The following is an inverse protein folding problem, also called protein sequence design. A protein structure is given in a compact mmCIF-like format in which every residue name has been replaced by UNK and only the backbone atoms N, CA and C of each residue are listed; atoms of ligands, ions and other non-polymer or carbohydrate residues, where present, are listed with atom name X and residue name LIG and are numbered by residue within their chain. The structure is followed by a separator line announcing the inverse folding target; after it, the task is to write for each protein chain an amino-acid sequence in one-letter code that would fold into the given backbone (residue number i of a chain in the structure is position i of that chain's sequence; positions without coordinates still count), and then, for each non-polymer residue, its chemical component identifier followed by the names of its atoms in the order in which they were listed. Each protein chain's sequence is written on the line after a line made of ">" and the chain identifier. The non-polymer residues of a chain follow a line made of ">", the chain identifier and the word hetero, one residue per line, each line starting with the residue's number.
data_IF_798722990870
#
_entry.id   IF_798722990870
#
_cell.length_a   1.000
_cell.length_b   1.000
_cell.length_c   1.000
_cell.angle_alpha   90.00
_cell.angle_beta   90.00
_cell.angle_gamma   90.00
#
_symmetry.space_group_name_H-M   'P 1'
#
loop_
_entity.id
_entity.type
_entity.pdbx_description
1 polymer ?
#
# COMPACT_ATOMS: atom_id res chain seq x y z
N UNK A 1 50.00 -4.85 -11.19
CA UNK A 1 49.34 -3.87 -10.59
C UNK A 1 48.51 -2.75 -11.77
N UNK A 2 47.08 -3.19 -12.05
CA UNK A 2 46.22 -2.82 -12.94
C UNK A 2 45.19 -4.12 -12.86
N UNK A 3 44.44 -4.37 -11.63
CA UNK A 3 43.25 -5.31 -12.27
C UNK A 3 42.26 -5.28 -10.90
N UNK A 4 41.67 -4.17 -11.12
CA UNK A 4 40.33 -3.98 -10.49
C UNK A 4 39.76 -2.87 -10.40
N UNK A 5 39.06 -2.76 -11.68
CA UNK A 5 38.10 -1.96 -12.52
C UNK A 5 36.62 -2.30 -13.25
N UNK A 6 36.26 -3.12 -13.21
CA UNK A 6 35.24 -3.78 -14.02
C UNK A 6 33.66 -4.66 -13.10
N UNK A 7 33.47 -4.08 -12.01
CA UNK A 7 32.26 -4.28 -11.57
C UNK A 7 31.60 -3.31 -11.32
N UNK A 8 31.60 -2.45 -12.51
CA UNK A 8 30.11 -1.76 -12.26
C UNK A 8 28.90 -2.16 -12.56
N UNK A 9 28.24 -1.80 -11.70
CA UNK A 9 26.95 -2.83 -11.63
C UNK A 9 26.33 -2.39 -12.75
N UNK A 10 25.61 -3.42 -13.67
CA UNK A 10 24.61 -3.49 -14.88
C UNK A 10 23.37 -2.35 -14.48
N UNK A 11 23.56 -1.67 -12.94
CA UNK A 11 22.07 -0.88 -13.01
C UNK A 11 22.13 0.21 -12.85
N UNK A 12 24.03 1.07 -12.92
CA UNK A 12 23.75 2.17 -13.31
C UNK A 12 23.45 2.88 -14.72
N UNK A 13 23.33 1.66 -15.44
CA UNK A 13 23.25 2.20 -17.13
C UNK A 13 21.37 2.18 -17.59
N UNK A 14 20.93 2.01 -16.30
CA UNK A 14 19.40 2.21 -16.51
C UNK A 14 18.38 3.78 -16.42
N UNK A 15 19.23 4.89 -15.90
CA UNK A 15 18.93 6.04 -16.03
C UNK A 15 18.89 6.83 -17.31
N UNK A 16 19.48 6.55 -18.27
CA UNK A 16 19.70 7.18 -19.44
C UNK A 16 19.49 6.38 -20.87
N UNK A 17 18.23 5.76 -20.49
CA UNK A 17 17.24 5.22 -22.11
C UNK A 17 16.06 4.48 -21.63
N UNK A 18 15.56 5.27 -22.41
CA UNK A 18 13.72 4.09 -22.07
C UNK A 18 14.34 2.92 -22.59
N UNK A 19 14.37 1.74 -21.71
CA UNK A 19 14.53 0.43 -21.74
C UNK A 19 13.47 0.11 -20.71
N UNK A 20 12.41 -0.43 -21.05
CA UNK A 20 10.70 -0.65 -20.16
C UNK A 20 11.41 -1.53 -19.19
N UNK A 21 11.99 -1.28 -18.14
CA UNK A 21 12.69 -2.18 -17.13
C UNK A 21 10.92 -2.45 -16.51
N UNK A 22 11.39 -3.92 -16.01
CA UNK A 22 10.04 -4.45 -15.19
C UNK A 22 10.42 -4.19 -14.04
N UNK A 23 9.05 -3.37 -13.64
CA UNK A 23 8.89 -2.71 -12.31
C UNK A 23 9.32 -3.76 -11.18
N UNK A 24 8.77 -5.06 -11.17
CA UNK A 24 8.60 -5.60 -9.97
C UNK A 24 9.22 -7.43 -11.16
N UNK A 25 10.19 -7.88 -10.48
CA UNK A 25 10.92 -9.14 -10.83
C UNK A 25 10.57 -10.13 -9.96
N UNK A 26 10.27 -11.51 -10.45
CA UNK A 26 10.10 -12.55 -9.82
C UNK A 26 11.18 -13.31 -9.68
N UNK A 27 12.20 -13.45 -8.55
CA UNK A 27 13.82 -14.03 -8.93
C UNK A 27 13.46 -15.62 -8.58
N UNK A 28 12.67 -15.96 -7.55
CA UNK A 28 13.02 -17.47 -7.03
C UNK A 28 11.36 -17.70 -6.77
N UNK A 29 10.91 -19.03 -6.96
CA UNK A 29 9.67 -19.14 -6.64
C UNK A 29 10.35 -20.59 -5.80
N UNK A 30 9.39 -20.78 -4.46
CA UNK A 30 9.63 -21.93 -3.98
C UNK A 30 8.50 -23.19 -4.42
N UNK A 31 9.50 -24.60 -4.43
CA UNK A 31 8.76 -25.37 -5.10
C UNK A 31 7.84 -26.05 -4.54
N UNK A 32 7.60 -25.84 -3.00
CA UNK A 32 6.29 -26.75 -2.44
C UNK A 32 5.17 -25.97 -1.56
N UNK A 33 5.59 -24.61 -1.77
CA UNK A 33 4.30 -23.60 -1.46
C UNK A 33 4.56 -22.47 -2.49
N UNK A 34 3.47 -21.07 -2.30
CA UNK A 34 3.80 -20.13 -3.51
C UNK A 34 4.76 -19.17 -3.23
N UNK A 35 5.43 -19.20 -1.97
CA UNK A 35 6.47 -18.39 -1.32
C UNK A 35 7.54 -18.09 -3.00
N UNK A 36 7.44 -16.49 -2.86
CA UNK A 36 8.99 -15.96 -4.27
C UNK A 36 9.69 -14.96 -3.38
N UNK A 37 10.71 -15.00 -3.81
CA UNK A 37 11.58 -13.84 -3.98
C UNK A 37 11.47 -13.17 -5.11
N UNK A 38 11.37 -11.79 -4.56
CA UNK A 38 11.26 -10.60 -5.82
C UNK A 38 12.21 -9.41 -5.66
N UNK A 39 12.10 -8.58 -6.42
CA UNK A 39 12.45 -7.15 -6.82
C UNK A 39 11.68 -6.19 -6.87
N UNK A 40 11.25 -4.86 -6.46
CA UNK A 40 10.34 -4.15 -6.74
C UNK A 40 11.32 -2.69 -7.22
N UNK A 41 11.61 -2.33 -8.26
CA UNK A 41 12.22 -1.14 -8.34
C UNK A 41 11.53 0.27 -8.72
N UNK A 42 11.74 0.88 -7.55
CA UNK A 42 11.12 2.37 -7.52
C UNK A 42 11.97 3.25 -8.05
N UNK A 43 11.21 4.79 -7.62
CA UNK A 43 12.26 5.84 -7.65
C UNK A 43 13.13 6.16 -7.01
N UNK A 44 13.18 5.36 -5.60
CA UNK A 44 14.16 5.91 -4.39
C UNK A 44 14.88 4.34 -4.04
N UNK A 45 14.63 3.33 -4.77
CA UNK A 45 15.51 2.50 -4.69
C UNK A 45 14.87 1.11 -4.71
N UNK A 46 15.75 -0.21 -5.05
CA UNK A 46 15.23 -1.28 -4.79
C UNK A 46 14.45 -2.19 -3.57
N UNK A 47 13.23 -2.63 -3.72
CA UNK A 47 13.16 -3.62 -2.65
C UNK A 47 12.68 -4.55 -2.85
N UNK A 48 13.64 -5.48 -1.97
CA UNK A 48 13.55 -7.19 -2.07
C UNK A 48 12.88 -7.32 -1.59
N UNK A 49 11.80 -8.59 -2.02
CA UNK A 49 10.50 -9.17 -1.29
C UNK A 49 10.86 -10.44 -0.66
N UNK A 50 10.03 -11.03 0.00
CA UNK A 50 8.92 -10.11 1.18
C UNK A 50 9.62 -9.25 1.29
N UNK A 51 8.93 -8.77 2.02
CA UNK A 51 9.37 -7.33 2.80
C UNK A 51 8.00 -6.83 3.85
N UNK A 52 8.76 -6.46 5.33
CA UNK A 52 7.91 -4.94 5.86
C UNK A 52 7.88 -3.96 6.14
N UNK A 53 7.11 -3.10 6.19
CA UNK A 53 6.86 -1.55 5.95
C UNK A 53 6.52 -0.85 7.02
N UNK A 54 7.48 -0.44 7.63
CA UNK A 54 7.23 0.45 8.92
C UNK A 54 6.46 1.52 9.00
N UNK A 55 5.25 1.86 9.49
CA UNK A 55 4.57 2.62 9.53
C UNK A 55 4.74 4.07 10.06
N UNK A 56 5.15 5.15 9.42
CA UNK A 56 5.27 6.41 9.85
C UNK A 56 4.11 7.15 9.33
N UNK A 57 2.81 7.13 10.48
CA UNK A 57 2.08 7.52 10.24
C UNK A 57 1.97 9.58 10.02
N UNK A 58 2.26 9.84 10.63
CA UNK A 58 2.75 11.01 10.24
C UNK A 58 4.30 11.64 9.85
N UNK A 59 4.61 10.80 8.77
CA UNK A 59 5.48 11.38 8.27
C UNK A 59 7.36 10.73 9.77
N UNK A 60 6.87 10.12 9.98
CA UNK A 60 7.84 9.77 11.08
C UNK A 60 7.30 7.91 11.73
N UNK A 61 8.17 7.33 12.04
CA UNK A 61 8.09 6.03 12.26
C UNK A 61 8.11 6.16 14.42
N UNK A 62 6.96 5.84 14.67
CA UNK A 62 7.18 6.74 15.89
C UNK A 62 7.88 5.96 16.83
N UNK A 63 9.16 6.69 17.75
CA UNK A 63 9.93 6.44 18.82
C UNK A 63 10.99 6.08 17.52
N UNK A 64 11.05 6.31 16.47
CA UNK A 64 12.63 6.21 15.70
C UNK A 64 12.64 7.37 15.07
N UNK A 65 14.00 7.30 14.97
CA UNK A 65 14.67 8.54 14.04
C UNK A 65 14.99 7.71 12.56
N UNK A 66 15.34 8.84 11.37
CA UNK A 66 15.49 8.17 10.34
C UNK A 66 16.95 7.41 10.21
N UNK A 67 17.92 7.35 11.31
CA UNK A 67 19.18 7.10 11.07
C UNK A 67 19.05 5.62 11.80
N UNK A 68 17.92 5.25 12.51
CA UNK A 68 17.51 4.53 13.48
C UNK A 68 16.93 3.07 12.57
N UNK A 69 15.64 3.52 11.44
CA UNK A 69 15.13 2.67 10.02
C UNK A 69 16.50 2.33 9.51
N UNK A 70 17.65 3.39 8.63
CA UNK A 70 18.91 2.95 8.05
C UNK A 70 19.61 1.79 9.31
N UNK A 71 19.55 1.74 10.26
CA UNK A 71 20.07 0.84 10.98
C UNK A 71 19.75 -0.52 10.90
N UNK A 72 18.66 -0.35 11.09
CA UNK A 72 17.61 -1.60 11.46
C UNK A 72 17.37 -1.93 9.76
N UNK A 73 17.79 -1.56 8.56
CA UNK A 73 17.41 -1.97 7.20
C UNK A 73 16.18 -2.03 7.02
N UNK A 74 15.28 -0.90 7.43
CA UNK A 74 13.97 -0.82 6.70
C UNK A 74 14.20 -0.16 5.28
N UNK A 75 13.55 -1.05 4.28
CA UNK A 75 13.58 -0.43 2.98
C UNK A 75 12.02 0.14 2.54
N UNK A 76 11.12 0.22 3.48
CA UNK A 76 9.43 0.81 2.78
C UNK A 76 9.50 0.97 4.03
N UNK A 77 8.89 2.78 3.73
CA UNK A 77 8.22 3.43 4.77
C UNK A 77 6.74 3.62 4.41
N UNK A 78 5.60 3.08 5.15
CA UNK A 78 4.09 3.35 5.31
C UNK A 78 3.77 4.68 5.57
N UNK A 79 3.56 5.68 4.79
CA UNK A 79 2.78 6.96 5.43
C UNK A 79 1.64 6.98 4.95
N UNK A 80 0.40 7.82 5.82
CA UNK A 80 -0.53 6.96 6.20
C UNK A 80 -1.64 8.69 5.51
N UNK A 81 -1.89 8.78 4.66
CA UNK A 81 -2.59 10.20 3.54
C UNK A 81 -3.40 10.77 4.11
N UNK A 82 -4.63 10.17 5.00
CA UNK A 82 -5.75 10.79 6.12
C UNK A 82 -4.85 11.24 6.99
N UNK A 83 -3.54 11.20 8.19
CA UNK A 83 -3.50 11.62 8.90
C UNK A 83 -2.43 12.64 8.09
N UNK A 84 -1.68 12.59 7.24
CA UNK A 84 -0.88 14.09 6.40
C UNK A 84 -1.64 14.82 5.66
N UNK A 85 -2.96 14.28 5.45
CA UNK A 85 -3.77 15.44 4.97
C UNK A 85 -4.36 16.70 5.73
N UNK A 86 -4.67 16.14 6.90
CA UNK A 86 -5.10 16.76 8.10
C UNK A 86 -4.23 17.77 8.63
N UNK A 87 -2.61 17.21 9.17
CA UNK A 87 -1.36 17.28 9.43
C UNK A 87 -0.12 16.92 9.01
N UNK A 88 0.76 17.50 8.48
CA UNK A 88 0.97 18.90 8.46
C UNK A 88 0.01 19.61 7.30
N UNK A 89 -0.76 18.60 6.74
CA UNK A 89 -1.35 19.52 5.44
C UNK A 89 -1.03 19.55 4.20
N UNK A 90 -1.26 19.44 2.91
CA UNK A 90 -1.19 19.47 1.63
C UNK A 90 0.16 20.97 1.47
N UNK A 91 0.05 22.09 1.80
CA UNK A 91 0.56 23.32 1.62
C UNK A 91 2.14 22.96 2.28
N UNK A 92 2.01 22.72 3.61
CA UNK A 92 3.44 22.52 4.40
C UNK A 92 3.90 21.30 3.75
N UNK A 93 3.43 20.16 3.18
CA UNK A 93 4.15 18.97 2.49
C UNK A 93 4.45 19.58 0.97
N UNK A 94 3.89 19.93 0.25
CA UNK A 94 4.70 20.68 -1.30
C UNK A 94 5.53 21.68 -0.59
N UNK A 95 5.48 22.89 0.35
CA UNK A 95 6.71 23.88 0.46
C UNK A 95 7.93 22.96 0.81
N UNK A 96 7.82 21.55 1.48
CA UNK A 96 9.26 20.69 2.32
C UNK A 96 9.76 19.92 0.58
N UNK A 97 8.85 20.49 -0.72
CA UNK A 97 8.97 19.27 -1.95
C UNK A 97 8.83 17.95 -1.66
N UNK A 98 7.62 17.80 -0.78
CA UNK A 98 7.49 16.19 -0.37
C UNK A 98 8.02 15.68 0.89
N UNK A 99 7.26 14.02 0.73
CA UNK A 99 7.52 13.51 2.27
C UNK A 99 8.75 12.98 2.37
N UNK A 100 9.44 12.63 1.36
CA UNK A 100 10.95 12.48 1.54
C UNK A 100 11.86 13.29 2.24
N UNK A 101 11.47 14.67 1.42
CA UNK A 101 12.28 15.43 2.28
C UNK A 101 11.63 16.38 3.78
N UNK A 102 10.58 15.67 3.71
CA UNK A 102 10.14 16.15 5.08
C UNK A 102 10.52 15.71 6.03
N UNK A 103 10.05 13.86 5.94
CA UNK A 103 10.68 13.28 6.95
C UNK A 103 12.35 13.15 6.94
N UNK A 104 13.13 13.32 6.04
CA UNK A 104 14.29 13.02 5.99
C UNK A 104 14.64 11.35 5.64
N UNK A 105 14.01 10.99 4.78
CA UNK A 105 14.22 9.96 4.32
C UNK A 105 14.32 9.23 2.67
N UNK A 106 15.61 8.59 2.54
CA UNK A 106 16.18 8.87 1.00
C UNK A 106 15.51 7.46 0.38
N UNK A 107 14.95 6.79 1.14
CA UNK A 107 13.67 5.46 1.11
C UNK A 107 12.84 5.27 0.53
N UNK A 108 12.55 4.29 -0.42
CA UNK A 108 11.08 4.16 -0.47
C UNK A 108 10.03 4.63 0.48
N UNK A 109 8.83 5.10 -0.01
CA UNK A 109 8.04 5.31 0.77
C UNK A 109 6.47 4.89 -0.21
N UNK A 110 5.25 4.31 0.36
CA UNK A 110 4.18 3.60 -0.04
C UNK A 110 2.87 4.61 0.64
N UNK A 111 2.06 5.17 0.81
CA UNK A 111 1.52 5.97 1.40
C UNK A 111 -0.25 4.87 0.87
N UNK A 112 -1.27 4.91 2.12
CA UNK A 112 -2.50 4.43 2.07
C UNK A 112 -3.16 5.18 1.08
N UNK A 113 -4.77 4.86 0.63
CA UNK A 113 -5.65 5.39 0.35
C UNK A 113 -6.13 6.71 1.30
N UNK A 114 -6.27 6.66 2.43
CA UNK A 114 -6.57 7.39 3.72
C UNK A 114 -8.23 6.18 4.00
N UNK A 115 -8.56 5.67 2.70
CA UNK A 115 -10.20 5.03 2.70
C UNK A 115 -10.60 4.25 4.57
N UNK A 116 -9.37 3.79 4.80
CA UNK A 116 -9.48 2.72 6.22
C UNK A 116 -9.72 3.89 7.38
N UNK A 117 -8.84 4.79 7.47
CA UNK A 117 -8.97 5.86 8.86
C UNK A 117 -9.77 6.77 8.34
N UNK A 118 -10.52 6.92 7.20
CA UNK A 118 -12.20 7.83 7.19
C UNK A 118 -12.67 6.86 7.84
N UNK A 119 -12.87 5.34 7.76
CA UNK A 119 -13.72 4.03 8.34
C UNK A 119 -13.60 4.13 9.44
N UNK A 120 -12.52 3.94 10.27
CA UNK A 120 -12.31 3.77 11.65
C UNK A 120 -12.09 5.06 12.43
N UNK A 121 -11.80 6.07 12.12
CA UNK A 121 -11.27 7.28 12.94
C UNK A 121 -12.32 8.87 13.05
N UNK A 122 -13.02 8.17 11.68
CA UNK A 122 -14.59 9.49 11.32
C UNK A 122 -15.38 9.21 12.34
N UNK A 123 -15.74 10.01 13.58
CA UNK A 123 -16.84 10.53 14.08
C UNK A 123 -18.47 10.74 13.18
N UNK A 124 -18.42 11.18 12.24
CA UNK A 124 -19.44 11.29 11.61
C UNK A 124 -18.88 11.06 9.90
N UNK A 125 -19.09 10.20 8.97
CA UNK A 125 -18.92 10.00 7.88
C UNK A 125 -20.48 9.69 7.10
N UNK A 126 -20.49 10.33 5.57
CA UNK A 126 -21.14 9.86 4.79
C UNK A 126 -20.70 9.12 3.37
N UNK A 127 -20.49 8.05 2.90
CA UNK A 127 -20.60 7.81 1.48
C UNK A 127 -21.30 8.36 0.85
N UNK A 128 -20.85 8.69 -0.87
CA UNK A 128 -21.47 8.96 -1.48
C UNK A 128 -20.77 8.22 -2.97
N UNK A 129 -21.13 8.16 -3.99
CA UNK A 129 -20.48 7.55 -5.28
C UNK A 129 -19.29 8.62 -5.64
N UNK A 130 -18.48 9.75 -5.49
CA UNK A 130 -17.53 10.40 -5.50
C UNK A 130 -16.78 10.15 -4.49
N UNK A 131 -17.07 9.68 -3.28
CA UNK A 131 -16.16 9.60 -1.99
C UNK A 131 -17.11 9.59 -0.77
N UNK A 132 -16.22 10.22 0.08
CA UNK A 132 -16.92 10.25 1.77
C UNK A 132 -16.39 11.51 2.10
N UNK A 133 -17.46 12.48 2.99
CA UNK A 133 -17.93 13.37 3.53
C UNK A 133 -17.45 13.23 4.88
N UNK A 134 -16.67 13.73 5.99
CA UNK A 134 -16.06 13.47 6.96
C UNK A 134 -16.17 14.25 8.37
N UNK A 135 -15.75 13.86 9.10
CA UNK A 135 -15.12 15.22 10.32
C UNK A 135 -13.77 14.76 10.44
N UNK A 136 -13.18 15.61 10.88
CA UNK A 136 -11.88 15.53 11.60
C UNK A 136 -11.79 15.11 12.76
N UNK A 137 -11.50 14.16 13.18
CA UNK A 137 -11.30 13.37 14.51
C UNK A 137 -10.03 14.15 15.38
N UNK A 138 -9.60 15.10 15.07
CA UNK A 138 -8.88 16.43 15.68
C UNK A 138 -9.69 17.48 16.18
N UNK A 139 -10.36 18.35 15.09
CA UNK A 139 -10.69 19.45 15.16
C UNK A 139 -12.25 19.83 15.22
N UNK A 140 -12.91 18.49 14.65
CA UNK A 140 -14.15 18.69 13.65
C UNK A 140 -14.01 19.02 12.69
N UNK A 141 -13.23 19.78 11.97
CA UNK A 141 -13.46 20.32 10.42
C UNK A 141 -14.35 19.40 9.66
N UNK A 142 -14.74 19.88 8.70
CA UNK A 142 -15.25 18.75 7.78
C UNK A 142 -14.42 18.91 6.33
N UNK A 143 -14.29 17.19 6.23
CA UNK A 143 -13.54 17.16 4.75
C UNK A 143 -14.26 16.10 3.84
N UNK A 144 -13.56 16.06 2.88
CA UNK A 144 -14.61 15.40 1.55
C UNK A 144 -13.23 14.29 1.25
N UNK A 145 -13.43 13.45 1.36
CA UNK A 145 -11.85 12.74 0.64
C UNK A 145 -12.87 11.21 -0.38
N UNK A 146 -12.33 11.41 -1.75
CA UNK A 146 -12.88 10.43 -3.08
C UNK A 146 -11.31 10.02 -3.98
N UNK A 147 -11.43 9.33 -4.68
CA UNK A 147 -10.04 8.83 -5.52
C UNK A 147 -9.45 10.41 -5.84
N UNK A 148 -10.16 11.15 -6.49
CA UNK A 148 -9.30 12.26 -6.87
C UNK A 148 -8.81 12.98 -6.14
N UNK A 149 -9.73 13.39 -4.67
CA UNK A 149 -8.60 14.22 -3.46
C UNK A 149 -7.62 13.27 -2.84
N UNK A 150 -7.71 12.36 -2.68
CA UNK A 150 -6.67 11.12 -2.13
C UNK A 150 -5.76 10.77 -3.12
N UNK A 151 -5.76 10.79 -4.32
CA UNK A 151 -4.38 11.02 -5.45
C UNK A 151 -3.74 12.50 -5.46
N UNK A 152 -4.53 12.95 -5.47
CA UNK A 152 -4.08 14.38 -5.42
C UNK A 152 -3.15 14.56 -4.54
N UNK A 153 -3.65 14.47 -3.18
CA UNK A 153 -2.61 13.98 -1.75
C UNK A 153 -1.60 13.39 -1.87
N UNK A 154 -1.39 11.99 -2.37
CA UNK A 154 -0.50 10.99 -2.47
C UNK A 154 0.40 11.45 -3.70
N UNK A 155 0.34 12.38 -4.43
CA UNK A 155 0.88 13.07 -5.33
C UNK A 155 1.81 13.90 -4.86
N UNK A 156 0.54 14.90 -3.96
CA UNK A 156 1.99 16.04 -3.34
C UNK A 156 3.06 15.54 -2.11
N UNK A 157 2.89 13.93 -1.90
CA UNK A 157 3.44 13.57 -0.50
C UNK A 157 4.72 13.09 -1.39
N UNK A 158 4.39 12.73 -3.18
CA UNK A 158 5.71 12.14 -3.75
C UNK A 158 5.65 10.84 -3.50
N UNK A 159 5.13 9.78 -2.97
CA UNK A 159 5.00 8.93 -2.38
C UNK A 159 5.91 7.97 -3.69
N UNK A 160 7.04 6.23 -3.58
CA UNK A 160 6.98 5.42 -4.98
C UNK A 160 5.25 4.71 -5.33
N UNK A 161 4.83 4.34 -4.11
CA UNK A 161 3.72 3.90 -4.38
C UNK A 161 2.67 4.32 -3.58
N UNK A 162 1.64 4.57 -4.70
CA UNK A 162 0.04 4.58 -3.99
C UNK A 162 -0.77 4.18 -4.22
N UNK A 163 -1.54 4.25 -3.29
CA UNK A 163 -2.87 2.98 -3.20
C UNK A 163 -4.38 3.65 -3.48
N UNK A 164 -4.95 3.20 -4.75
CA UNK A 164 -6.15 3.80 -4.95
C UNK A 164 -7.39 3.73 -3.52
N UNK A 165 -8.34 4.77 -3.97
CA UNK A 165 -9.08 5.26 -2.57
C UNK A 165 -10.25 3.81 -3.46
N UNK A 166 -10.36 3.10 -1.84
CA UNK A 166 -11.37 1.77 -1.38
C UNK A 166 -11.95 1.90 -0.69
N UNK A 167 -13.15 1.36 -0.42
CA UNK A 167 -14.12 1.31 1.00
C UNK A 167 -14.02 0.05 1.54
N UNK A 168 -12.84 0.10 2.69
CA UNK A 168 -12.73 -0.84 3.60
C UNK A 168 -14.17 -1.05 4.35
N UNK A 169 -14.80 -2.53 4.67
CA UNK A 169 -15.68 -2.96 5.28
C UNK A 169 -15.45 -3.36 6.70
N UNK A 170 -16.22 -3.08 7.45
CA UNK A 170 -16.55 -4.07 9.05
C UNK A 170 -16.76 -5.34 8.93
N UNK A 171 -16.24 -5.76 10.18
CA UNK A 171 -16.61 -7.51 10.29
C UNK A 171 -17.22 -7.35 11.19
N UNK A 172 -18.43 -8.22 11.57
CA UNK A 172 -19.09 -9.11 10.02
C UNK A 172 -19.62 -8.13 9.76
N UNK A 173 -20.02 -8.24 7.87
CA UNK A 173 -20.78 -7.46 7.07
C UNK A 173 -21.61 -8.76 6.42
N UNK A 174 -23.09 -8.11 5.82
CA UNK A 174 -23.75 -8.58 5.39
C UNK A 174 -23.50 -8.67 3.60
N UNK A 175 -23.69 -9.83 2.92
CA UNK A 175 -23.11 -10.08 1.88
C UNK A 175 -23.62 -8.86 0.84
N UNK A 176 -24.93 -8.72 1.17
CA UNK A 176 -25.07 -7.43 0.14
C UNK A 176 -24.64 -6.35 -0.07
N UNK A 177 -24.34 -5.59 1.49
CA UNK A 177 -23.28 -4.54 1.57
C UNK A 177 -22.05 -4.78 0.81
N UNK A 178 -20.89 -6.04 1.41
CA UNK A 178 -20.21 -5.83 0.56
C UNK A 178 -20.02 -6.17 -1.16
N UNK A 179 -21.22 -6.75 -1.70
CA UNK A 179 -21.19 -6.53 -3.21
C UNK A 179 -21.25 -5.02 -3.58
N UNK A 180 -22.23 -3.98 -2.77
CA UNK A 180 -22.31 -2.41 -3.29
C UNK A 180 -20.72 -2.10 -2.96
N UNK A 181 -20.31 -2.24 -2.07
CA UNK A 181 -19.32 -1.53 -1.62
C UNK A 181 -17.66 -2.22 -2.47
N UNK A 182 -17.38 -3.70 -3.10
CA UNK A 182 -16.49 -3.68 -4.29
C UNK A 182 -17.05 -3.45 -5.38
N UNK A 183 -18.44 -3.38 -5.73
CA UNK A 183 -18.62 -2.79 -7.46
C UNK A 183 -18.51 -0.83 -7.01
N UNK A 184 -18.66 -0.13 -5.90
CA UNK A 184 -17.90 1.09 -5.65
C UNK A 184 -16.69 1.37 -5.51
N UNK A 185 -15.73 -0.07 -5.07
CA UNK A 185 -14.10 0.19 -4.64
C UNK A 185 -13.92 0.22 -6.36
N UNK A 186 -14.47 -0.74 -7.00
CA UNK A 186 -13.90 -0.63 -8.26
C UNK A 186 -14.48 0.17 -9.50
N UNK A 187 -15.33 0.85 -8.76
CA UNK A 187 -15.43 2.03 -10.08
C UNK A 187 -14.23 2.96 -9.04
N UNK A 188 -14.29 3.51 -8.04
CA UNK A 188 -13.20 4.34 -7.31
C UNK A 188 -11.78 4.21 -7.40
N UNK A 189 -11.60 3.06 -7.83
CA UNK A 189 -10.20 1.99 -8.12
C UNK A 189 -9.69 2.92 -9.86
N UNK A 190 -10.92 2.53 -11.01
CA UNK A 190 -10.52 3.09 -12.11
C UNK A 190 -10.51 5.04 -11.92
N UNK A 191 -11.37 5.36 -11.73
CA UNK A 191 -11.35 7.05 -11.20
C UNK A 191 -9.56 7.41 -10.71
N UNK A 192 -9.22 6.51 -9.61
CA UNK A 192 -7.92 6.68 -8.94
C UNK A 192 -6.30 6.86 -9.59
N UNK A 193 -7.02 5.87 -10.99
CA UNK A 193 -6.25 5.28 -11.82
C UNK A 193 -6.00 6.36 -12.66
N UNK A 194 -7.06 6.93 -13.60
CA UNK A 194 -7.28 8.02 -13.99
C UNK A 194 -6.64 9.76 -13.96
N UNK A 195 -6.33 9.69 -12.25
CA UNK A 195 -5.95 10.75 -11.76
C UNK A 195 -4.62 10.92 -12.19
N UNK A 196 -3.99 12.13 -12.73
CA UNK A 196 -2.15 12.59 -12.28
C UNK A 196 -1.77 11.90 -11.14
N UNK A 197 -0.76 11.45 -11.06
CA UNK A 197 0.33 10.68 -10.41
C UNK A 197 1.51 11.75 -10.69
N UNK A 198 2.42 11.18 -9.48
CA UNK A 198 3.72 11.76 -9.45
C UNK A 198 4.75 10.86 -10.62
N UNK A 199 5.59 11.92 -11.00
CA UNK A 199 6.53 11.00 -11.67
C UNK A 199 7.50 9.65 -11.00
N UNK A 200 7.28 8.93 -12.01
CA UNK A 200 7.53 7.56 -11.33
C UNK A 200 7.03 6.44 -10.00
N UNK A 201 5.30 7.45 -9.69
CA UNK A 201 4.76 7.15 -8.94
C UNK A 201 4.01 5.49 -9.66
N UNK A 202 4.29 4.75 -8.92
CA UNK A 202 3.34 3.39 -8.55
C UNK A 202 2.14 3.53 -8.41
N UNK A 203 0.97 3.17 -8.91
CA UNK A 203 -0.63 2.61 -8.48
C UNK A 203 -0.54 1.24 -8.26
N UNK A 204 -1.43 1.02 -6.61
CA UNK A 204 -1.28 -0.56 -6.77
C UNK A 204 -3.32 -0.21 -6.38
N UNK A 205 -3.89 -0.70 -6.93
CA UNK A 205 -5.27 -1.44 -6.54
C UNK A 205 -5.36 -2.36 -5.26
N UNK A 206 -6.46 -2.18 -4.47
CA UNK A 206 -6.85 -2.78 -3.48
C UNK A 206 -8.10 -3.97 -3.67
N UNK A 207 -8.01 -5.45 -3.36
CA UNK A 207 -9.25 -6.05 -3.97
C UNK A 207 -9.63 -5.54 -2.62
N UNK A 208 -10.68 -5.66 -2.55
CA UNK A 208 -12.17 -5.68 -1.19
C UNK A 208 -13.08 -6.73 -1.14
N UNK A 209 -14.08 -7.18 -0.47
CA UNK A 209 -15.32 -8.32 -0.32
C UNK A 209 -15.52 -8.87 1.19
N UNK A 210 -14.77 -8.62 1.84
CA UNK A 210 -15.01 -9.19 3.30
C UNK A 210 -14.49 -10.62 3.22
N UNK A 211 -15.42 -11.36 3.56
CA UNK A 211 -15.08 -12.67 4.23
C UNK A 211 -15.66 -13.42 2.91
N UNK A 212 -16.16 -13.30 1.73
CA UNK A 212 -17.02 -13.65 0.60
C UNK A 212 -16.05 -14.05 -0.64
N UNK A 213 -15.90 -15.22 -0.63
CA UNK A 213 -14.47 -15.70 -2.11
C UNK A 213 -14.96 -15.40 -3.26
N UNK A 214 -15.92 -15.07 -3.75
CA UNK A 214 -16.50 -15.30 -4.95
C UNK A 214 -16.82 -13.86 -5.08
N UNK A 215 -16.89 -12.76 -3.99
CA UNK A 215 -16.74 -11.23 -4.29
C UNK A 215 -15.26 -11.00 -4.52
N UNK A 216 -14.69 -11.88 -3.69
CA UNK A 216 -13.03 -11.56 -3.66
C UNK A 216 -12.24 -11.51 -5.04
N UNK A 217 -12.76 -12.69 -5.65
CA UNK A 217 -12.29 -13.03 -7.04
C UNK A 217 -13.13 -12.15 -8.03
N UNK A 218 -14.44 -11.78 -7.70
CA UNK A 218 -14.92 -10.89 -8.91
C UNK A 218 -14.24 -9.29 -8.64
N UNK A 219 -14.02 -8.67 -7.89
CA UNK A 219 -13.05 -7.80 -7.28
C UNK A 219 -11.72 -7.76 -8.02
N UNK A 220 -10.64 -8.40 -7.64
CA UNK A 220 -9.69 -9.18 -8.46
C UNK A 220 -9.62 -9.14 -10.31
N UNK A 221 -10.44 -9.87 -10.26
CA UNK A 221 -10.21 -9.67 -11.66
C UNK A 221 -10.75 -8.88 -12.50
N UNK A 222 -11.59 -7.49 -11.49
CA UNK A 222 -12.23 -6.22 -12.13
C UNK A 222 -10.67 -5.60 -11.85
N UNK A 223 -10.44 -5.42 -11.11
CA UNK A 223 -8.87 -4.37 -10.83
C UNK A 223 -8.01 -5.29 -11.49
N UNK A 224 -7.67 -6.44 -11.86
CA UNK A 224 -6.80 -6.66 -13.46
C UNK A 224 -7.22 -6.45 -14.62
N UNK A 225 -8.59 -6.25 -15.05
CA UNK A 225 -8.93 -5.72 -16.11
C UNK A 225 -8.43 -4.25 -16.36
N UNK A 226 -8.29 -3.44 -15.04
CA UNK A 226 -8.19 -2.26 -14.86
C UNK A 226 -7.05 -1.78 -15.41
N UNK A 227 -6.02 -2.77 -14.67
CA UNK A 227 -4.40 -2.71 -14.69
C UNK A 227 -3.74 -2.06 -13.80
N UNK A 228 -3.13 -2.54 -12.56
CA UNK A 228 -2.17 -1.69 -11.60
C UNK A 228 -0.67 -1.96 -11.88
N UNK A 229 -0.07 -1.52 -10.93
CA UNK A 229 1.53 -1.57 -10.90
C UNK A 229 1.66 -2.66 -9.99
N UNK A 230 0.70 -2.80 -9.19
CA UNK A 230 0.62 -3.94 -8.02
C UNK A 230 -0.59 -4.09 -7.38
N UNK A 231 -0.90 -5.04 -6.44
CA UNK A 231 -2.33 -5.46 -5.77
C UNK A 231 -2.11 -5.78 -4.86
N UNK A 232 -3.07 -4.95 -3.59
CA UNK A 232 -3.13 -5.12 -2.40
C UNK A 232 -4.55 -6.30 -2.14
N UNK A 233 -4.57 -6.67 -1.48
CA UNK A 233 -5.71 -7.79 -0.47
C UNK A 233 -5.99 -7.04 1.09
N UNK A 234 -6.79 -5.79 0.68
CA UNK A 234 -7.38 -4.99 1.60
C UNK A 234 -8.66 -5.86 2.24
N UNK A 235 -9.42 -4.97 3.72
CA UNK A 235 -10.55 -5.83 4.00
C UNK A 235 -10.35 -6.84 5.12
N UNK A 236 -9.09 -7.18 5.36
CA UNK A 236 -8.08 -8.19 6.45
C UNK A 236 -7.66 -7.41 7.48
N UNK A 237 -7.63 -8.07 8.91
CA UNK A 237 -6.83 -7.53 9.78
C UNK A 237 -8.02 -6.67 10.83
N UNK A 238 -9.33 -6.51 10.01
CA UNK A 238 -10.50 -5.79 10.10
C UNK A 238 -11.22 -6.24 11.88
N UNK A 239 -10.82 -7.38 12.60
CA UNK A 239 -11.57 -7.98 13.47
C UNK A 239 -12.11 -9.47 13.33
N UNK A 240 -11.90 -10.23 11.76
CA UNK A 240 -12.45 -11.16 11.35
C UNK A 240 -11.51 -12.45 12.12
N UNK A 241 -12.00 -13.29 12.52
CA UNK A 241 -10.87 -14.93 12.89
C UNK A 241 -9.53 -15.23 11.91
N UNK A 242 -8.64 -15.24 12.24
CA UNK A 242 -7.53 -15.55 11.56
C UNK A 242 -7.85 -16.16 10.19
N UNK A 243 -8.36 -17.80 10.15
CA UNK A 243 -8.72 -18.71 9.18
C UNK A 243 -9.90 -17.78 8.29
N UNK A 244 -10.21 -16.66 8.35
CA UNK A 244 -11.35 -15.94 7.23
C UNK A 244 -9.54 -15.03 6.44
N UNK A 245 -9.15 -14.43 7.41
CA UNK A 245 -8.13 -13.39 6.98
C UNK A 245 -7.40 -14.33 5.45
N UNK A 246 -6.62 -16.17 6.02
CA UNK A 246 -5.88 -16.59 4.88
C UNK A 246 -7.27 -17.46 4.03
N UNK A 247 -8.54 -17.55 3.95
CA UNK A 247 -9.25 -17.82 3.21
C UNK A 247 -9.17 -16.35 2.35
N UNK A 248 -9.64 -14.96 2.29
CA UNK A 248 -9.41 -14.15 1.89
C UNK A 248 -8.12 -13.70 1.01
N UNK A 249 -6.64 -14.41 1.09
CA UNK A 249 -5.66 -14.50 0.67
C UNK A 249 -5.72 -15.67 -0.60
N UNK A 250 -6.05 -16.96 0.32
CA UNK A 250 -6.52 -18.12 -0.94
C UNK A 250 -7.23 -17.80 -2.11
N UNK A 251 -8.55 -16.56 -1.39
CA UNK A 251 -9.37 -15.97 -2.74
C UNK A 251 -8.77 -15.24 -4.01
N UNK A 252 -7.66 -14.73 -2.83
CA UNK A 252 -7.56 -13.26 -3.99
C UNK A 252 -6.12 -13.65 -4.88
N UNK A 253 -5.19 -14.25 -3.83
CA UNK A 253 -3.59 -14.39 -4.96
C UNK A 253 -3.87 -15.05 -6.51
N UNK A 254 -4.87 -16.27 -6.41
CA UNK A 254 -4.97 -16.63 -7.51
C UNK A 254 -5.58 -15.87 -8.68
N UNK A 255 -6.19 -15.13 -8.34
CA UNK A 255 -6.88 -13.77 -9.60
C UNK A 255 -5.71 -12.49 -10.08
N UNK A 256 -4.70 -12.41 -9.20
CA UNK A 256 -3.60 -11.49 -9.55
C UNK A 256 -2.50 -11.87 -10.40
N UNK A 257 -2.10 -10.67 -11.38
CA UNK A 257 -0.77 -11.35 -11.98
C UNK A 257 0.39 -12.25 -11.24
N UNK A 258 1.38 -12.99 -11.88
CA UNK A 258 2.49 -13.23 -11.24
C UNK A 258 3.50 -12.44 -11.13
N UNK A 259 3.83 -11.56 -11.97
CA UNK A 259 4.44 -10.21 -12.35
C UNK A 259 4.23 -9.14 -12.22
N UNK A 260 3.45 -8.79 -10.82
CA UNK A 260 3.50 -7.85 -9.89
C UNK A 260 3.17 -8.25 -8.42
N UNK A 261 3.41 -7.05 -7.75
CA UNK A 261 3.98 -7.26 -6.25
C UNK A 261 2.42 -7.53 -6.00
N UNK A 262 2.02 -8.31 -4.92
CA UNK A 262 1.16 -8.55 -4.00
C UNK A 262 1.02 -8.08 -2.20
N UNK A 263 0.65 -7.47 -2.04
CA UNK A 263 0.31 -6.57 -0.80
C UNK A 263 -0.79 -7.20 0.53
N UNK A 264 -0.51 -7.50 1.39
CA UNK A 264 -1.48 -7.66 2.53
C UNK A 264 -1.32 -6.68 3.75
N UNK A 265 -2.73 -5.81 3.71
CA UNK A 265 -2.61 -4.96 4.20
C UNK A 265 -2.73 -4.72 5.73
N UNK A 266 -2.06 -4.40 6.73
CA UNK A 266 -2.49 -4.83 7.89
C UNK A 266 -1.77 -5.43 8.83
N UNK A 267 -1.00 -6.59 8.32
CA UNK A 267 -0.55 -7.66 8.68
C UNK A 267 0.49 -7.37 9.33
N UNK A 268 0.95 -7.72 10.60
CA UNK A 268 2.40 -7.67 11.10
C UNK A 268 2.52 -8.83 12.14
N UNK A 269 1.89 -9.55 12.32
CA UNK A 269 1.91 -11.07 13.24
C UNK A 269 2.89 -12.09 12.55
N UNK A 270 3.74 -12.12 13.06
CA UNK A 270 5.06 -13.17 12.49
C UNK A 270 4.58 -14.14 11.90
N UNK A 271 3.69 -14.65 12.61
CA UNK A 271 3.53 -16.65 12.08
C UNK A 271 2.15 -16.44 10.89
N UNK A 272 1.37 -15.35 10.93
CA UNK A 272 0.43 -14.61 9.85
C UNK A 272 1.13 -14.44 8.60
N UNK A 273 2.22 -13.51 9.21
CA UNK A 273 2.93 -13.50 7.73
C UNK A 273 3.75 -14.29 6.86
N UNK A 274 4.46 -15.43 7.84
CA UNK A 274 4.80 -16.59 7.30
C UNK A 274 3.77 -17.06 6.34
N UNK A 275 2.59 -17.38 7.06
CA UNK A 275 1.64 -18.17 6.15
C UNK A 275 0.75 -17.36 5.07
N UNK A 276 1.11 -16.28 4.82
CA UNK A 276 0.88 -15.38 3.57
C UNK A 276 1.96 -15.48 2.90
N UNK A 277 2.99 -15.13 3.06
CA UNK A 277 4.42 -15.43 2.08
C UNK A 277 4.14 -16.94 1.54
N UNK A 278 3.54 -18.11 2.16
CA UNK A 278 3.55 -19.21 1.86
C UNK A 278 2.62 -19.28 0.88
N UNK A 279 1.85 -18.34 0.92
CA UNK A 279 0.80 -18.11 0.01
C UNK A 279 0.82 -17.59 -1.10
N UNK A 280 2.07 -17.12 -1.35
CA UNK A 280 2.36 -15.93 -2.47
C UNK A 280 2.32 -14.32 -2.47
N UNK A 281 2.33 -14.08 -1.10
CA UNK A 281 2.57 -12.37 -0.53
C UNK A 281 3.75 -12.11 -0.55
N UNK A 282 3.84 -10.73 -0.83
CA UNK A 282 4.80 -9.79 -0.94
C UNK A 282 5.27 -9.33 0.06
N UNK A 283 4.49 -8.16 0.75
CA UNK A 283 4.72 -6.98 1.26
C UNK A 283 3.72 -6.80 2.05
N UNK A 284 3.75 -6.54 3.06
CA UNK A 284 3.35 -6.08 4.40
C UNK A 284 3.39 -5.24 5.34
N UNK A 285 2.62 -4.46 6.16
CA UNK A 285 2.97 -3.06 7.22
C UNK A 285 1.86 -3.68 8.05
N UNK A 286 2.23 -3.36 9.48
CA UNK A 286 1.39 -3.01 10.73
C UNK A 286 1.99 -1.93 11.73
N UNK A 287 1.17 -1.57 12.66
CA UNK A 287 1.95 -0.41 13.55
C UNK A 287 2.07 -1.75 15.20
N UNK A 288 2.21 -2.85 15.07
CA UNK A 288 1.92 -3.73 15.84
C UNK A 288 3.20 -3.67 16.26
N UNK A 289 4.40 -3.85 15.53
CA UNK A 289 6.24 -4.62 15.60
C UNK A 289 6.63 -3.01 16.74
N UNK A 290 6.36 -2.06 15.91
CA UNK A 290 6.76 -0.56 16.70
C UNK A 290 5.86 -0.30 17.71
N UNK A 291 4.35 -1.08 18.26
CA UNK A 291 3.77 -0.29 19.12
C UNK A 291 4.28 -1.45 20.00
N UNK A 292 4.53 -2.85 20.01
CA UNK A 292 5.14 -3.69 20.77
C UNK A 292 6.19 -3.47 21.75
N UNK A 293 7.27 -3.11 20.62
CA UNK A 293 8.53 -2.62 21.43
C UNK A 293 8.86 -1.22 21.98
N UNK A 294 7.69 -0.30 21.99
CA UNK A 294 7.13 0.75 22.88
C UNK A 294 6.74 0.66 24.03
N UNK A 295 6.36 -0.82 24.38
CA UNK A 295 6.04 -1.07 26.19
C UNK A 295 6.45 -2.25 26.57
#
# INVERSE_FOLDING_TARGET
>A
MIHDFFFLRKWELLFFGKICAVAFEVTKVDSRTKARLGRLATAHGVVETPVFMDVGTLGTVKALEPRDLVELKTQVVLGNTYHLLLRPGPDVLAAAGGLHRFMRWDGPILTDSGGFQVFSLAKMRKFTEEGCHFQSHIDGHAFFLGPKESMAMQRVIGSDIAMVFDECLPYPCERSRAVESVERTIRWARRSKDEPHADGQMVFGIVQGGVYDDIRRHCAEELVKIGFDGYAIGGVSVGEPEGFMYQAVDASVPCLPEDKPRYVMGLGVMHQMAECVARGVDMFDCVIPTRIARH
#
